data_IF_005420778005
#
_entry.id   IF_005420778005
#
_cell.length_a   1.000
_cell.length_b   1.000
_cell.length_c   1.000
_cell.angle_alpha   90.00
_cell.angle_beta   90.00
_cell.angle_gamma   90.00
#
_symmetry.space_group_name_H-M   'P 1'
#
loop_
_entity.id
_entity.type
_entity.pdbx_description
1 polymer ?
#
# COMPACT_ATOMS: atom_id res chain seq x y z
N UNK A 1 -14.32 -6.26 1.08
CA UNK A 1 -14.80 -6.85 2.31
C UNK A 1 -13.54 -7.53 3.57
N UNK A 2 -13.16 -7.37 3.96
CA UNK A 2 -12.43 -7.60 5.25
C UNK A 2 -12.30 -6.68 6.63
N UNK A 3 -13.35 -6.66 6.88
CA UNK A 3 -13.99 -5.95 8.02
C UNK A 3 -13.38 -6.31 9.66
N UNK A 4 -13.58 -7.97 9.49
CA UNK A 4 -12.60 -8.53 10.34
C UNK A 4 -11.75 -8.66 11.01
N UNK A 5 -10.64 -7.49 10.29
CA UNK A 5 -9.68 -7.66 11.13
C UNK A 5 -10.05 -6.05 12.19
N UNK A 6 -10.35 -5.53 11.26
CA UNK A 6 -10.53 -3.87 11.81
C UNK A 6 -11.28 -3.99 13.24
N UNK A 7 -12.08 -4.84 13.21
CA UNK A 7 -13.28 -4.56 14.45
C UNK A 7 -12.52 -5.21 16.11
N UNK A 8 -11.54 -6.36 15.41
CA UNK A 8 -10.69 -6.72 16.54
C UNK A 8 -9.49 -5.98 16.93
N UNK A 9 -9.20 -5.26 16.49
CA UNK A 9 -8.28 -3.63 16.45
C UNK A 9 -8.57 -2.67 17.19
N UNK A 10 -10.02 -2.58 16.97
CA UNK A 10 -10.73 -1.53 18.01
C UNK A 10 -10.98 -2.12 18.81
N UNK A 11 -11.41 -3.20 19.04
CA UNK A 11 -11.83 -3.74 20.59
C UNK A 11 -10.58 -3.62 21.76
N UNK A 12 -9.15 -4.17 20.87
CA UNK A 12 -8.04 -3.66 21.36
C UNK A 12 -7.81 -2.48 22.03
N UNK A 13 -7.79 -1.58 21.29
CA UNK A 13 -7.87 0.07 21.32
C UNK A 13 -8.92 0.53 22.39
N UNK A 14 -10.05 -0.63 22.63
CA UNK A 14 -11.25 -0.23 23.83
C UNK A 14 -10.70 -0.50 24.63
N UNK A 15 -9.85 -1.68 25.33
CA UNK A 15 -9.25 -2.63 26.63
C UNK A 15 -7.93 -1.82 26.59
N UNK A 16 -7.69 -0.99 25.94
CA UNK A 16 -6.05 -0.05 26.21
C UNK A 16 -6.58 0.61 27.14
N UNK A 17 -8.00 1.79 26.47
CA UNK A 17 -8.50 3.07 26.97
C UNK A 17 -9.27 2.15 28.48
N UNK A 18 -9.37 1.24 28.50
CA UNK A 18 -9.93 0.74 30.21
C UNK A 18 -8.92 0.68 30.68
N UNK A 19 -7.70 1.49 30.63
CA UNK A 19 -6.41 0.72 31.13
C UNK A 19 -6.36 -0.87 31.28
N UNK A 20 -6.64 -1.82 30.59
CA UNK A 20 -6.19 -3.24 30.87
C UNK A 20 -4.76 -3.41 30.27
N UNK A 21 -4.00 -4.49 30.64
CA UNK A 21 -2.94 -5.02 30.02
C UNK A 21 -3.50 -5.85 28.82
N UNK A 22 -2.50 -5.90 27.79
CA UNK A 22 -2.80 -6.60 26.79
C UNK A 22 -2.86 -8.15 26.59
N UNK A 23 -2.47 -8.76 27.98
CA UNK A 23 -2.63 -9.89 27.69
C UNK A 23 -4.45 -10.63 28.61
N UNK A 24 -4.76 -9.42 29.50
CA UNK A 24 -6.00 -9.35 29.97
C UNK A 24 -7.17 -8.73 29.10
N UNK A 25 -6.68 -8.00 28.42
CA UNK A 25 -7.35 -7.81 26.61
C UNK A 25 -7.68 -8.94 25.79
N UNK A 26 -6.85 -9.69 25.70
CA UNK A 26 -6.70 -10.77 24.70
C UNK A 26 -7.57 -11.76 24.79
N UNK A 27 -7.75 -11.90 26.59
CA UNK A 27 -8.45 -12.89 27.20
C UNK A 27 -10.17 -12.56 27.08
N UNK A 28 -10.04 -10.92 27.51
CA UNK A 28 -11.47 -10.49 27.51
C UNK A 28 -12.20 -10.45 26.22
N UNK A 29 -11.67 -10.34 24.91
CA UNK A 29 -11.88 -10.55 23.61
C UNK A 29 -11.96 -11.75 23.43
N UNK A 30 -11.15 -12.64 23.66
CA UNK A 30 -11.80 -14.22 23.34
C UNK A 30 -13.03 -14.94 24.32
N UNK A 31 -13.16 -14.37 25.41
CA UNK A 31 -14.35 -14.26 25.99
C UNK A 31 -15.64 -13.97 25.45
N UNK A 32 -15.61 -12.71 24.91
CA UNK A 32 -16.66 -12.15 24.60
C UNK A 32 -17.27 -12.37 23.05
N UNK A 33 -15.87 -12.84 22.16
CA UNK A 33 -16.12 -12.37 20.63
C UNK A 33 -15.51 -14.18 20.16
N UNK A 34 -15.40 -14.84 20.93
CA UNK A 34 -14.72 -16.51 20.73
C UNK A 34 -13.62 -16.98 20.99
N UNK A 35 -13.15 -18.34 21.55
CA UNK A 35 -12.40 -18.76 21.93
C UNK A 35 -11.12 -18.67 20.56
N UNK A 36 -9.73 -18.12 20.77
CA UNK A 36 -9.16 -17.68 19.24
C UNK A 36 -9.41 -16.42 18.94
N UNK A 37 -10.38 -15.58 19.19
CA UNK A 37 -10.74 -14.48 18.50
C UNK A 37 -9.24 -13.40 17.97
N UNK A 38 -8.63 -13.20 18.82
CA UNK A 38 -7.20 -12.72 18.74
C UNK A 38 -6.34 -13.64 19.44
N UNK A 39 -5.02 -13.46 18.95
CA UNK A 39 -4.22 -14.28 19.74
C UNK A 39 -3.01 -13.14 20.24
N UNK A 40 -2.52 -13.58 21.66
CA UNK A 40 -2.17 -12.71 22.54
C UNK A 40 -0.80 -12.13 21.84
N UNK A 41 0.19 -12.54 21.32
CA UNK A 41 0.96 -11.59 20.31
C UNK A 41 0.52 -10.79 19.72
N UNK A 42 -0.68 -10.96 18.64
CA UNK A 42 -1.07 -10.18 18.03
C UNK A 42 -1.79 -8.53 19.51
N UNK A 43 -2.55 -8.77 20.26
CA UNK A 43 -3.12 -7.95 21.37
C UNK A 43 -1.76 -7.33 21.65
N UNK A 44 -0.41 -8.02 21.77
CA UNK A 44 0.47 -7.35 22.19
C UNK A 44 1.01 -5.97 21.33
N UNK A 45 1.47 -6.56 19.74
CA UNK A 45 2.15 -5.77 19.03
C UNK A 45 1.26 -4.48 18.82
N UNK A 46 -0.17 -4.56 18.64
CA UNK A 46 -1.02 -3.66 18.20
C UNK A 46 -1.13 -2.66 20.00
N UNK A 47 -0.98 -3.55 20.68
CA UNK A 47 -0.86 -2.41 22.60
C UNK A 47 0.62 -1.18 22.03
N UNK A 48 1.68 -2.14 21.93
CA UNK A 48 2.86 -1.04 21.45
C UNK A 48 2.79 -0.16 20.57
N UNK A 49 1.69 -0.66 20.07
CA UNK A 49 2.23 0.26 18.88
C UNK A 49 0.85 1.43 18.90
N UNK A 50 -0.20 0.95 19.70
CA UNK A 50 -1.19 1.99 20.58
C UNK A 50 -0.47 2.93 21.65
N UNK A 51 0.89 2.77 22.07
CA UNK A 51 1.53 3.21 23.27
C UNK A 51 2.19 4.17 22.61
N UNK A 52 3.04 3.81 21.74
CA UNK A 52 3.55 5.06 20.61
C UNK A 52 3.08 5.88 19.99
N UNK A 53 1.59 6.01 20.35
CA UNK A 53 1.26 7.37 19.48
C UNK A 53 0.23 7.27 18.66
N UNK A 54 0.52 5.73 18.15
CA UNK A 54 -0.11 5.17 16.74
C UNK A 54 -1.51 5.00 16.43
N UNK A 55 -2.72 5.49 16.77
CA UNK A 55 -4.05 5.28 17.32
C UNK A 55 -4.43 4.59 15.66
N UNK A 56 -3.56 4.44 14.65
CA UNK A 56 -4.57 3.97 13.19
C UNK A 56 -5.14 2.56 13.58
N UNK A 57 -6.11 2.15 12.92
CA UNK A 57 -6.59 0.90 12.95
C UNK A 57 -6.04 0.19 11.04
N UNK A 58 -5.65 1.24 10.55
CA UNK A 58 -5.27 0.92 9.28
C UNK A 58 -3.71 -0.39 9.70
N UNK A 59 -3.68 -0.79 8.41
CA UNK A 59 -2.50 -1.74 8.01
C UNK A 59 -1.39 -0.69 7.62
N UNK A 60 -0.22 -0.76 8.64
CA UNK A 60 0.96 -0.07 8.22
C UNK A 60 1.22 -0.42 6.52
N UNK A 61 1.49 0.65 5.67
CA UNK A 61 1.96 0.08 4.29
C UNK A 61 2.91 -1.09 4.38
N UNK A 62 2.66 -2.25 3.98
CA UNK A 62 3.99 -3.28 3.69
C UNK A 62 5.11 -3.08 2.76
N UNK A 63 6.03 -3.49 3.29
CA UNK A 63 7.28 -3.63 2.59
C UNK A 63 6.62 -4.72 0.83
N UNK A 64 7.47 -3.72 0.06
CA UNK A 64 6.97 -4.53 -1.22
C UNK A 64 6.12 -4.24 -2.05
N UNK A 65 4.70 -3.57 -1.13
CA UNK A 65 3.37 -3.22 -2.43
C UNK A 65 4.24 -1.66 -2.61
N UNK A 66 4.00 -1.53 -3.93
CA UNK A 66 4.57 -0.32 -4.61
C UNK A 66 3.37 1.23 -4.11
N UNK A 67 3.67 1.63 -3.13
CA UNK A 67 2.95 2.92 -2.76
C UNK A 67 2.09 3.18 -3.83
N UNK A 68 0.78 3.51 -3.36
CA UNK A 68 -0.17 4.74 -4.07
C UNK A 68 0.73 5.73 -4.93
N UNK A 69 1.63 6.44 -3.80
CA UNK A 69 2.57 7.66 -4.69
C UNK A 69 3.44 6.82 -6.09
N UNK A 70 3.85 5.82 -5.74
CA UNK A 70 4.64 5.21 -6.68
C UNK A 70 4.09 5.08 -8.33
N UNK A 71 2.95 4.42 -7.87
CA UNK A 71 2.27 4.69 -9.31
C UNK A 71 1.22 6.21 -9.91
N UNK A 72 1.12 6.89 -8.76
CA UNK A 72 0.87 8.48 -9.65
C UNK A 72 2.29 9.02 -10.08
N UNK A 73 3.48 8.79 -9.39
CA UNK A 73 4.73 9.59 -9.65
C UNK A 73 4.96 8.47 -11.64
N UNK A 74 4.39 7.38 -11.56
CA UNK A 74 4.84 6.39 -12.90
C UNK A 74 4.01 7.31 -13.42
N UNK A 75 2.85 7.32 -13.82
CA UNK A 75 1.29 8.24 -14.27
C UNK A 75 1.73 9.49 -14.84
N UNK A 76 2.55 10.34 -14.01
CA UNK A 76 3.66 11.79 -14.04
C UNK A 76 4.22 11.56 -15.12
N UNK A 77 5.60 10.40 -15.02
CA UNK A 77 6.27 10.24 -16.11
C UNK A 77 5.57 9.85 -17.11
N UNK A 78 5.13 8.76 -17.48
CA UNK A 78 4.46 8.44 -18.44
C UNK A 78 3.78 9.13 -19.54
N UNK A 79 3.15 10.39 -18.99
CA UNK A 79 2.32 11.35 -18.98
C UNK A 79 3.63 12.33 -20.01
N UNK A 80 4.43 12.70 -19.01
CA UNK A 80 5.73 13.57 -20.03
C UNK A 80 6.27 13.01 -21.31
N UNK A 81 6.64 11.99 -20.71
CA UNK A 81 7.80 11.49 -21.94
C UNK A 81 7.52 9.79 -21.55
N UNK A 82 6.35 9.33 -22.74
CA UNK A 82 5.69 8.17 -22.82
C UNK A 82 6.91 7.10 -23.81
N UNK A 83 7.83 7.79 -24.26
CA UNK A 83 8.88 6.52 -24.97
C UNK A 83 9.94 6.02 -24.00
N UNK A 84 9.53 6.82 -22.29
CA UNK A 84 10.69 6.33 -21.77
C UNK A 84 10.51 4.57 -21.62
N UNK A 85 11.76 3.95 -21.57
CA UNK A 85 11.78 2.58 -21.41
C UNK A 85 11.38 2.33 -19.70
N UNK A 86 10.79 1.19 -19.64
CA UNK A 86 10.85 0.35 -18.57
C UNK A 86 12.06 0.25 -17.15
N UNK A 87 13.25 -0.09 -17.80
CA UNK A 87 14.46 -0.12 -17.29
C UNK A 87 14.54 1.63 -17.02
N UNK A 88 14.47 2.72 -17.41
CA UNK A 88 14.42 3.87 -17.21
C UNK A 88 14.00 4.50 -16.21
N UNK A 89 12.30 3.94 -16.27
CA UNK A 89 11.68 4.51 -15.05
C UNK A 89 11.98 3.53 -14.33
N UNK A 90 12.13 2.21 -14.01
CA UNK A 90 12.72 1.58 -12.47
C UNK A 90 14.07 2.09 -12.46
N UNK A 91 14.70 3.11 -12.96
CA UNK A 91 15.69 3.73 -12.23
C UNK A 91 15.17 5.29 -11.71
N UNK A 92 14.32 5.53 -12.42
CA UNK A 92 13.90 6.85 -11.82
C UNK A 92 13.21 6.67 -10.21
N UNK A 93 12.62 5.71 -10.63
CA UNK A 93 11.73 5.21 -9.29
C UNK A 93 12.20 4.49 -8.17
N UNK A 94 13.12 3.65 -8.38
CA UNK A 94 14.00 2.81 -7.42
C UNK A 94 13.47 1.99 -6.75
N UNK A 95 12.39 1.44 -7.86
CA UNK A 95 12.54 -0.35 -7.90
C UNK A 95 12.16 -1.18 -9.03
N UNK A 96 11.90 -2.25 -8.78
CA UNK A 96 12.49 -3.36 -9.95
C UNK A 96 11.78 -3.31 -10.97
N UNK A 97 12.04 -3.75 -12.40
CA UNK A 97 11.73 -3.44 -13.55
C UNK A 97 10.09 -4.44 -13.78
N UNK A 98 10.47 -5.46 -12.97
CA UNK A 98 9.20 -6.37 -12.80
C UNK A 98 7.97 -5.18 -12.19
N UNK A 99 7.98 -4.67 -11.30
CA UNK A 99 7.21 -4.00 -10.60
C UNK A 99 6.70 -2.51 -11.69
N UNK A 100 7.76 -2.30 -12.22
CA UNK A 100 7.11 -1.29 -13.14
C UNK A 100 6.09 -1.68 -14.54
N UNK A 101 6.62 -3.09 -15.08
CA UNK A 101 6.15 -3.65 -15.85
C UNK A 101 4.22 -4.32 -15.71
N UNK A 102 4.13 -4.68 -14.72
CA UNK A 102 2.95 -4.82 -13.38
C UNK A 102 2.15 -3.88 -13.46
N UNK A 103 2.80 -2.53 -13.15
CA UNK A 103 1.74 -1.25 -12.91
C UNK A 103 0.97 -0.97 -14.39
N UNK A 104 2.21 -1.38 -15.53
CA UNK A 104 2.13 -0.74 -16.98
C UNK A 104 0.83 -1.35 -17.10
N UNK A 105 0.58 -2.44 -17.26
CA UNK A 105 -0.47 -3.56 -17.03
C UNK A 105 -1.29 -3.28 -16.83
N UNK A 106 -1.08 -3.15 -15.45
CA UNK A 106 -2.62 -3.21 -14.27
C UNK A 106 -3.57 -1.76 -14.36
N UNK A 107 -2.69 -0.78 -15.23
CA UNK A 107 -3.21 0.51 -15.96
C UNK A 107 -3.19 0.66 -17.32
N UNK A 108 -3.59 -0.14 -17.91
CA UNK A 108 -3.87 -0.64 -19.23
C UNK A 108 -2.89 -0.06 -20.21
N UNK A 109 -1.75 -0.24 -19.78
CA UNK A 109 -0.86 0.63 -20.56
C UNK A 109 0.10 -0.05 -21.51
N UNK A 110 0.38 0.00 -22.80
CA UNK A 110 1.03 -1.00 -23.73
C UNK A 110 1.97 -0.39 -24.39
N UNK A 111 3.29 -1.42 -25.22
CA UNK A 111 4.08 -0.48 -25.56
C UNK A 111 3.60 -0.44 -27.83
N UNK A 112 3.59 0.54 -27.88
CA UNK A 112 3.12 0.82 -28.89
C UNK A 112 4.22 1.36 -30.10
N UNK A 113 4.76 0.90 -31.14
CA UNK A 113 5.86 1.54 -32.40
C UNK A 113 5.00 3.19 -32.54
N UNK A 114 5.80 4.30 -32.64
CA UNK A 114 5.64 5.72 -33.24
C UNK A 114 4.82 5.37 -34.64
N UNK A 115 4.06 5.99 -34.82
CA UNK A 115 3.55 6.34 -36.49
C UNK A 115 4.64 7.05 -37.15
N UNK A 116 5.02 6.45 -38.61
CA UNK A 116 6.00 7.40 -39.31
C UNK A 116 5.26 8.68 -40.02
N UNK A 117 5.80 9.04 -39.65
CA UNK A 117 5.39 10.47 -40.76
C UNK A 117 6.57 11.29 -41.50
N UNK A 118 6.39 11.41 -42.35
CA UNK A 118 6.82 11.57 -43.84
C UNK A 118 7.60 12.45 -43.96
N UNK A 119 7.42 13.62 -43.28
CA UNK A 119 7.63 14.67 -43.58
C UNK A 119 7.76 15.96 -42.02
N UNK A 120 8.99 16.42 -42.07
CA UNK A 120 9.19 17.14 -40.89
C UNK A 120 8.75 18.19 -41.08
N UNK A 121 7.82 19.07 -40.78
CA UNK A 121 7.08 20.81 -41.39
C UNK A 121 8.04 21.54 -40.41
N UNK A 122 8.49 22.56 -41.11
CA UNK A 122 9.02 23.47 -40.77
C UNK A 122 8.53 24.49 -40.95
N UNK A 123 8.18 25.58 -39.73
CA UNK A 123 7.08 26.94 -39.44
C UNK A 123 7.68 27.79 -40.55
N UNK A 124 8.03 27.91 -42.00
CA UNK A 124 8.46 28.59 -42.53
C UNK A 124 7.48 28.25 -44.32
N UNK A 125 6.04 28.00 -44.22
CA UNK A 125 4.89 28.09 -45.16
C UNK A 125 4.35 29.05 -45.25
#
# INVERSE_FOLDING_TARGET
>A
MSEIPIHFRHCILYELQLGNNASAAARNICAALGEGAVADRTCRDWFNRFREGDMSLEDRPRSGCPLESDIERLKVLIKDNPRLTTHELSAMLGCDQSTIDRHLHKMGKVNKLGTWVPHQLTSDN
#
